data_IF_737043422394
#
_entry.id   IF_737043422394
#
_cell.length_a   1.000
_cell.length_b   1.000
_cell.length_c   1.000
_cell.angle_alpha   90.00
_cell.angle_beta   90.00
_cell.angle_gamma   90.00
#
_symmetry.space_group_name_H-M   'P 1'
#
loop_
_entity.id
_entity.type
_entity.pdbx_description
1 polymer ?
#
# COMPACT_ATOMS: atom_id res chain seq x y z
N UNK A 1 -13.39 -3.12 -3.05
CA UNK A 1 -12.80 -2.33 -1.35
C UNK A 1 -11.70 -1.49 -1.04
N UNK A 2 -10.12 -1.92 -1.67
CA UNK A 2 -9.08 -1.14 -1.16
C UNK A 2 -9.30 0.14 -2.45
N UNK A 3 -9.75 0.31 -3.64
CA UNK A 3 -10.22 1.11 -4.17
C UNK A 3 -10.89 2.19 -4.15
N UNK A 4 -12.23 2.09 -3.69
CA UNK A 4 -13.22 2.66 -3.09
C UNK A 4 -12.50 3.39 -1.86
N UNK A 5 -12.06 2.65 -0.36
CA UNK A 5 -11.10 3.25 0.51
C UNK A 5 -10.41 4.12 -0.20
N UNK A 6 -9.63 3.90 -1.43
CA UNK A 6 -8.72 5.21 -1.80
C UNK A 6 -9.57 6.43 -2.36
N UNK A 7 -10.06 6.17 -2.95
CA UNK A 7 -11.44 7.38 -3.02
C UNK A 7 -12.24 8.38 -2.14
N UNK A 8 -12.34 7.48 -1.11
CA UNK A 8 -13.00 7.96 0.08
C UNK A 8 -12.14 8.77 1.07
N UNK A 9 -10.95 8.16 0.94
CA UNK A 9 -9.76 8.59 1.60
C UNK A 9 -9.44 10.24 1.20
N UNK A 10 -9.21 10.13 -0.15
CA UNK A 10 -9.46 11.09 -1.18
C UNK A 10 -10.04 12.38 -1.07
N UNK A 11 -11.85 12.09 -0.94
CA UNK A 11 -12.98 12.65 -0.25
C UNK A 11 -12.63 13.73 1.27
N UNK A 12 -11.82 12.39 1.97
CA UNK A 12 -11.89 13.22 3.25
C UNK A 12 -10.79 14.39 3.47
N UNK A 13 -9.60 13.46 2.33
CA UNK A 13 -8.57 14.77 2.45
C UNK A 13 -9.08 16.24 1.88
N UNK A 14 -9.56 16.14 0.53
CA UNK A 14 -9.89 17.32 -0.30
C UNK A 14 -10.85 18.12 1.31
N UNK A 15 -11.81 17.10 1.28
CA UNK A 15 -13.09 18.13 2.60
C UNK A 15 -12.24 18.35 3.78
N UNK A 16 -11.24 17.81 4.30
CA UNK A 16 -10.17 18.08 5.82
C UNK A 16 -10.04 19.56 5.02
N UNK A 17 -8.82 19.40 3.86
CA UNK A 17 -8.15 20.82 3.57
C UNK A 17 -9.07 21.53 3.37
N UNK A 18 -10.57 21.90 2.90
CA UNK A 18 -11.58 22.78 2.92
C UNK A 18 -11.91 23.35 3.91
N UNK A 19 -12.17 22.36 5.06
CA UNK A 19 -12.83 22.78 5.92
C UNK A 19 -11.99 23.82 6.72
N UNK A 20 -13.06 24.76 7.96
CA UNK A 20 -13.18 25.81 8.45
C UNK A 20 -13.28 25.72 10.31
N UNK A 21 -14.09 24.72 10.51
CA UNK A 21 -14.06 24.24 11.21
C UNK A 21 -13.41 23.32 12.30
N UNK A 22 -13.23 23.07 13.32
CA UNK A 22 -12.43 21.79 14.21
C UNK A 22 -13.13 20.92 13.96
N UNK A 23 -14.20 20.64 14.30
CA UNK A 23 -15.04 19.68 14.16
C UNK A 23 -15.41 18.88 12.73
N UNK A 24 -15.22 19.63 11.66
CA UNK A 24 -15.47 19.24 10.63
C UNK A 24 -14.06 18.65 10.16
N UNK A 25 -12.91 19.35 10.43
CA UNK A 25 -11.65 18.53 10.55
C UNK A 25 -11.60 17.27 11.12
N UNK A 26 -11.93 17.33 12.28
CA UNK A 26 -11.78 15.88 13.18
C UNK A 26 -12.93 14.91 12.50
N UNK A 27 -13.68 14.95 11.88
CA UNK A 27 -14.72 14.24 11.27
C UNK A 27 -14.02 13.92 10.14
N UNK A 28 -13.68 14.64 8.91
CA UNK A 28 -12.64 14.11 7.70
C UNK A 28 -11.44 13.46 7.97
N UNK A 29 -10.94 13.85 9.17
CA UNK A 29 -9.61 12.96 9.56
C UNK A 29 -9.95 11.94 10.02
N UNK A 30 -10.58 11.20 10.96
CA UNK A 30 -11.54 10.08 11.44
C UNK A 30 -11.90 9.30 9.99
N UNK A 31 -13.02 9.81 8.89
CA UNK A 31 -12.90 9.34 7.83
C UNK A 31 -11.74 8.89 6.88
N UNK A 32 -10.34 9.88 6.83
CA UNK A 32 -9.96 9.22 6.51
C UNK A 32 -8.63 8.66 6.31
N UNK A 33 -8.43 8.33 7.95
CA UNK A 33 -8.05 7.44 8.72
C UNK A 33 -8.63 5.60 8.65
N UNK A 34 -10.01 5.58 8.40
CA UNK A 34 -10.73 4.39 8.38
C UNK A 34 -10.87 4.34 6.69
N UNK A 35 -10.99 5.32 5.40
CA UNK A 35 -10.90 4.48 4.41
C UNK A 35 -9.75 3.95 4.15
N UNK A 36 -8.37 4.79 4.88
CA UNK A 36 -7.20 4.87 4.44
C UNK A 36 -6.95 3.12 4.29
N UNK A 37 -7.18 3.07 6.19
CA UNK A 37 -6.81 1.50 7.05
C UNK A 37 -7.42 0.12 5.90
N UNK A 38 -8.86 0.46 5.73
CA UNK A 38 -9.50 -0.60 4.97
C UNK A 38 -8.98 -0.61 3.60
N UNK A 39 -8.23 0.23 3.15
CA UNK A 39 -7.95 0.57 1.29
C UNK A 39 -6.65 -0.04 1.46
N UNK A 40 -6.45 -0.28 2.64
CA UNK A 40 -4.98 -0.87 2.62
C UNK A 40 -4.71 -1.74 3.23
N UNK A 41 -5.68 -2.31 4.05
CA UNK A 41 -5.56 -3.80 4.82
C UNK A 41 -6.44 -4.69 3.39
N UNK A 42 -7.05 -4.08 2.90
CA UNK A 42 -7.49 -5.44 1.29
C UNK A 42 -6.65 -5.41 0.55
N UNK A 43 -4.94 -4.47 0.49
CA UNK A 43 -4.34 -3.99 -0.68
C UNK A 43 -3.02 -5.28 -0.20
N UNK A 44 -2.86 -5.51 1.23
CA UNK A 44 -1.86 -6.14 1.47
C UNK A 44 -1.72 -7.70 1.04
N UNK A 45 -3.20 -8.18 0.60
CA UNK A 45 -2.97 -9.67 0.54
C UNK A 45 -2.94 -9.14 -1.14
N UNK A 46 -3.73 -8.61 -2.12
CA UNK A 46 -3.55 -8.42 -3.51
C UNK A 46 -2.00 -9.36 -3.85
N UNK A 47 -0.81 -8.41 -3.63
CA UNK A 47 0.65 -9.05 -4.13
C UNK A 47 0.28 -10.67 -3.85
N UNK A 48 0.39 -11.40 -2.93
CA UNK A 48 -0.07 -12.66 -2.71
C UNK A 48 -0.33 -13.42 -3.58
N UNK A 49 -1.80 -12.35 -3.87
CA UNK A 49 -2.36 -13.71 -5.53
C UNK A 49 -1.94 -13.25 -6.57
N UNK A 50 -1.28 -11.86 -6.73
CA UNK A 50 -0.52 -12.01 -8.08
C UNK A 50 0.55 -12.80 -8.25
N UNK A 51 1.25 -13.20 -6.97
CA UNK A 51 2.33 -14.29 -7.14
C UNK A 51 1.78 -15.05 -7.28
N UNK A 52 0.76 -16.10 -6.87
CA UNK A 52 -0.15 -17.14 -6.85
C UNK A 52 -0.18 -17.73 -8.62
N UNK A 53 -1.47 -16.43 -8.99
CA UNK A 53 -2.14 -16.22 -10.60
C UNK A 53 -0.47 -16.72 -11.34
N UNK A 54 0.37 -16.02 -11.06
CA UNK A 54 1.74 -15.53 -11.72
C UNK A 54 2.22 -17.15 -12.18
N UNK A 55 2.62 -17.39 -10.97
CA UNK A 55 3.33 -18.83 -10.42
C UNK A 55 2.59 -20.22 -11.44
N UNK A 56 0.98 -19.84 -11.60
CA UNK A 56 0.49 -20.77 -12.08
C UNK A 56 0.46 -20.68 -13.75
N UNK A 57 0.04 -19.51 -14.23
CA UNK A 57 0.58 -19.29 -15.47
C UNK A 57 1.64 -19.28 -16.15
N UNK A 58 2.71 -19.35 -15.34
CA UNK A 58 4.43 -19.65 -15.93
C UNK A 58 4.23 -21.14 -16.15
N UNK A 59 3.64 -21.93 -14.74
CA UNK A 59 3.76 -23.61 -14.82
C UNK A 59 2.87 -23.86 -16.02
N UNK A 60 1.89 -23.88 -16.61
CA UNK A 60 1.14 -23.92 -17.88
C UNK A 60 1.10 -23.18 -18.90
N UNK A 61 2.12 -22.26 -19.18
CA UNK A 61 3.08 -21.78 -20.29
C UNK A 61 3.86 -20.74 -20.26
N UNK A 62 5.20 -21.41 -20.18
CA UNK A 62 6.47 -20.21 -19.42
C UNK A 62 6.53 -19.43 -20.72
N UNK A 63 6.51 -19.32 -21.98
CA UNK A 63 6.22 -18.09 -23.28
C UNK A 63 5.78 -17.15 -22.49
N UNK A 64 4.28 -17.31 -22.39
CA UNK A 64 3.54 -16.29 -21.62
C UNK A 64 4.15 -15.52 -20.77
N UNK A 65 4.94 -15.96 -19.50
CA UNK A 65 5.60 -15.65 -18.31
C UNK A 65 6.80 -14.91 -18.86
N UNK A 66 7.65 -15.32 -20.07
CA UNK A 66 8.54 -14.64 -20.80
C UNK A 66 8.20 -13.26 -21.18
N UNK A 67 7.14 -13.44 -22.29
CA UNK A 67 6.12 -11.86 -22.62
C UNK A 67 5.78 -11.23 -21.13
N UNK A 68 5.64 -11.40 -20.36
CA UNK A 68 5.79 -10.44 -18.93
C UNK A 68 6.73 -10.37 -18.57
N UNK A 69 7.39 -10.70 -18.13
CA UNK A 69 8.97 -10.38 -17.22
C UNK A 69 9.93 -10.04 -17.89
N UNK A 70 9.94 -10.70 -18.85
CA UNK A 70 11.23 -10.61 -19.72
C UNK A 70 11.22 -9.88 -21.03
N UNK A 71 9.95 -9.96 -21.67
CA UNK A 71 9.64 -8.91 -22.76
C UNK A 71 8.53 -8.17 -22.88
N UNK A 72 7.95 -7.65 -24.26
CA UNK A 72 7.34 -6.23 -24.03
C UNK A 72 6.47 -5.71 -23.25
N UNK A 73 6.12 -6.50 -22.33
CA UNK A 73 5.03 -5.78 -20.82
C UNK A 73 6.38 -5.49 -20.06
N UNK A 74 7.68 -6.04 -20.02
CA UNK A 74 8.41 -6.00 -18.94
C UNK A 74 8.45 -4.51 -17.92
N UNK A 75 8.41 -3.68 -18.75
CA UNK A 75 8.85 -2.45 -18.30
C UNK A 75 7.32 -1.82 -17.84
N UNK A 76 6.18 -2.36 -18.22
CA UNK A 76 4.78 -1.99 -17.74
C UNK A 76 5.09 -2.52 -16.09
N UNK A 77 5.39 -3.63 -15.92
CA UNK A 77 5.94 -4.30 -14.32
C UNK A 77 6.72 -3.01 -13.91
N UNK A 78 7.53 -2.71 -14.51
CA UNK A 78 8.58 -1.94 -13.37
C UNK A 78 7.63 -0.44 -13.24
N UNK A 79 6.82 0.11 -14.12
CA UNK A 79 5.98 0.78 -13.62
C UNK A 79 5.02 0.53 -12.84
N UNK A 80 4.77 -0.66 -12.50
CA UNK A 80 3.82 -0.87 -11.76
C UNK A 80 4.18 -0.97 -10.32
N UNK A 81 5.57 -1.55 -10.80
CA UNK A 81 6.32 -1.67 -9.08
C UNK A 81 6.35 -0.11 -8.34
N UNK A 82 6.98 0.85 -9.08
CA UNK A 82 6.88 2.08 -8.80
C UNK A 82 5.47 2.32 -7.85
N UNK A 83 4.71 2.00 -8.81
CA UNK A 83 3.33 2.58 -8.19
C UNK A 83 3.07 1.96 -6.85
N UNK A 84 3.30 0.48 -6.92
CA UNK A 84 3.08 -0.18 -5.84
C UNK A 84 3.91 0.34 -4.54
N UNK A 85 5.14 0.68 -5.01
CA UNK A 85 5.67 1.33 -3.81
C UNK A 85 5.59 2.75 -3.55
N UNK A 86 4.72 3.59 -4.23
CA UNK A 86 4.33 5.10 -4.16
C UNK A 86 3.11 4.41 -2.96
N UNK A 87 2.36 3.78 -3.12
CA UNK A 87 1.01 3.16 -2.23
C UNK A 87 1.75 2.73 -0.71
N UNK A 88 2.33 1.90 -0.57
CA UNK A 88 3.05 1.96 0.37
C UNK A 88 3.51 3.11 1.64
N UNK A 89 5.03 3.90 0.47
CA UNK A 89 5.34 4.44 0.86
C UNK A 89 4.24 5.59 1.69
N UNK A 90 3.22 5.93 0.64
CA UNK A 90 2.17 7.16 1.21
C UNK A 90 1.45 6.58 2.47
N UNK A 91 0.96 5.84 2.57
CA UNK A 91 0.28 4.88 3.67
C UNK A 91 1.56 5.13 5.09
N UNK A 92 2.68 4.62 4.99
CA UNK A 92 3.55 4.45 5.61
C UNK A 92 3.47 6.22 6.01
N UNK A 93 3.87 7.35 5.01
CA UNK A 93 3.80 8.27 5.98
C UNK A 93 2.64 8.98 6.38
N UNK A 94 1.72 8.52 5.90
CA UNK A 94 0.19 9.01 6.46
C UNK A 94 0.09 8.33 7.86
N UNK A 95 0.69 6.93 8.21
CA UNK A 95 0.55 6.55 9.11
C UNK A 95 1.50 7.16 10.47
N UNK A 96 2.71 7.80 10.04
CA UNK A 96 3.78 8.32 10.75
C UNK A 96 3.20 9.97 11.37
N UNK A 97 2.57 10.57 10.53
CA UNK A 97 2.12 11.66 10.67
C UNK A 97 0.52 11.90 11.61
N UNK A 98 -0.22 11.04 11.16
CA UNK A 98 -1.00 10.69 11.96
C UNK A 98 -0.56 9.83 13.77
N UNK A 99 0.28 9.26 13.87
CA UNK A 99 1.37 9.56 15.26
C UNK A 99 1.37 11.11 15.33
N UNK A 100 1.54 11.68 15.25
CA UNK A 100 1.95 13.20 16.27
C UNK A 100 0.08 13.78 16.71
N UNK A 101 -0.75 13.25 16.16
CA UNK A 101 -2.03 13.58 16.85
C UNK A 101 -2.00 12.30 18.36
N UNK A 102 -1.41 12.16 18.51
CA UNK A 102 -1.81 10.81 19.84
C UNK A 102 -0.50 10.89 20.85
N UNK A 103 -1.43 11.35 22.21
CA UNK A 103 -0.11 11.37 23.22
C UNK A 103 0.71 10.18 23.59
N UNK A 104 2.05 10.28 23.60
CA UNK A 104 2.76 9.27 23.84
C UNK A 104 3.33 8.35 23.19
N UNK A 105 3.25 8.78 21.63
CA UNK A 105 3.87 7.86 20.05
C UNK A 105 4.97 8.55 19.84
N UNK A 106 5.31 9.60 20.56
CA UNK A 106 6.71 10.48 20.75
C UNK A 106 7.89 9.23 20.64
N UNK A 107 7.53 8.03 21.62
CA UNK A 107 8.85 6.81 21.77
C UNK A 107 8.56 5.83 20.50
N UNK A 108 7.84 6.36 19.67
CA UNK A 108 7.94 5.52 18.15
C UNK A 108 8.52 6.56 17.37
N UNK A 109 8.01 7.89 16.98
CA UNK A 109 8.77 8.76 16.46
C UNK A 109 10.58 8.96 16.06
N UNK A 110 11.00 8.45 17.41
CA UNK A 110 12.50 8.60 16.86
C UNK A 110 13.03 7.54 16.19
N UNK A 111 11.67 6.25 15.95
CA UNK A 111 12.27 4.99 15.07
C UNK A 111 11.87 5.07 13.32
N UNK A 112 11.41 6.22 13.22
CA UNK A 112 10.68 5.98 11.95
C UNK A 112 11.98 6.41 10.92
N UNK A 113 13.21 6.88 10.98
CA UNK A 113 13.80 7.18 10.20
C UNK A 113 14.33 5.73 9.67
N UNK A 114 14.19 4.65 10.67
CA UNK A 114 15.22 3.30 10.49
C UNK A 114 14.02 2.29 9.32
N UNK A 115 12.63 2.76 9.29
CA UNK A 115 11.53 2.11 8.46
C UNK A 115 11.50 2.68 7.10
N UNK A 116 11.62 3.83 7.48
CA UNK A 116 12.44 4.73 6.31
C UNK A 116 13.29 4.48 5.77
N UNK A 117 14.42 4.17 6.00
CA UNK A 117 15.36 3.53 5.14
C UNK A 117 15.12 2.42 4.84
N UNK A 118 14.57 1.39 5.78
CA UNK A 118 13.75 -0.45 5.09
C UNK A 118 13.33 -0.25 3.75
N UNK A 119 12.10 0.82 3.66
CA UNK A 119 11.26 0.89 2.82
C UNK A 119 11.90 2.12 1.56
N UNK A 120 12.53 2.45 1.80
CA UNK A 120 13.56 3.18 0.69
C UNK A 120 14.83 2.12 0.55
N UNK A 121 15.18 1.58 0.49
CA UNK A 121 16.37 0.09 0.27
C UNK A 121 15.21 -0.77 -0.19
N UNK A 122 14.29 -1.19 0.27
CA UNK A 122 13.54 -2.25 -0.28
C UNK A 122 12.37 -1.65 -1.75
N UNK A 123 12.26 -0.46 -1.94
CA UNK A 123 11.72 0.17 -3.34
C UNK A 123 12.84 0.61 -4.01
N UNK A 124 13.95 1.03 -3.75
CA UNK A 124 15.06 0.84 -4.82
C UNK A 124 15.85 -0.30 -5.15
N UNK A 125 15.29 -1.45 -4.65
CA UNK A 125 15.58 -2.67 -5.48
C UNK A 125 14.54 -3.34 -6.22
N UNK A 126 13.51 -3.19 -5.53
CA UNK A 126 11.58 -3.33 -6.00
C UNK A 126 11.81 -2.98 -7.38
N UNK A 127 12.08 -2.14 -7.56
CA UNK A 127 11.69 -0.91 -9.14
C UNK A 127 12.72 -1.27 -10.00
N UNK A 128 14.18 -1.82 -9.66
CA UNK A 128 15.06 -1.97 -10.80
C UNK A 128 14.76 -3.15 -11.78
N UNK A 129 15.11 -2.74 -12.66
CA UNK A 129 14.42 -3.26 -13.82
C UNK A 129 16.32 -3.92 -14.47
N UNK A 130 15.36 -5.50 -14.97
CA UNK A 130 15.95 -6.69 -15.26
C UNK A 130 16.97 -6.29 -16.88
N UNK A 131 16.37 -5.47 -17.54
CA UNK A 131 16.70 -5.23 -19.08
C UNK A 131 16.84 -3.49 -18.65
N UNK A 132 17.38 -2.91 -19.33
CA UNK A 132 17.75 -1.98 -19.38
C UNK A 132 17.27 -1.36 -21.07
N UNK A 133 16.68 -0.04 -21.19
CA UNK A 133 16.08 0.68 -22.21
C UNK A 133 17.68 1.04 -23.08
N UNK A 134 18.08 0.99 -24.12
CA UNK A 134 19.01 1.51 -24.63
C UNK A 134 19.36 1.63 -26.21
N UNK A 135 20.16 2.71 -26.31
CA UNK A 135 20.81 2.64 -27.69
C UNK A 135 21.21 1.43 -28.14
N UNK A 136 21.27 1.32 -29.60
CA UNK A 136 22.81 0.29 -30.17
C UNK A 136 23.84 0.32 -29.69
N UNK A 137 23.93 1.50 -29.88
CA UNK A 137 26.02 2.11 -29.09
C UNK A 137 26.21 2.03 -27.67
N UNK A 138 24.99 2.05 -26.81
CA UNK A 138 25.26 1.34 -25.20
C UNK A 138 25.02 0.02 -25.43
N UNK A 139 23.84 -0.89 -25.72
CA UNK A 139 24.15 -1.79 -25.73
C UNK A 139 25.44 -2.54 -26.28
N UNK A 140 26.45 -2.30 -27.77
CA UNK A 140 27.53 -2.54 -27.62
C UNK A 140 28.23 -2.62 -26.20
N UNK A 141 28.41 -1.31 -26.06
CA UNK A 141 29.23 -0.94 -24.99
C UNK A 141 29.34 -1.56 -24.01
N UNK A 142 27.95 -2.22 -23.22
CA UNK A 142 27.68 -2.62 -22.15
C UNK A 142 27.70 -4.32 -22.51
N UNK A 143 27.88 -5.11 -23.89
CA UNK A 143 28.69 -6.34 -23.74
C UNK A 143 27.19 -6.70 -23.70
N UNK A 144 25.79 -6.40 -23.52
CA UNK A 144 24.68 -7.17 -23.56
C UNK A 144 23.77 -6.74 -23.17
N UNK A 145 22.40 -6.87 -22.82
CA UNK A 145 20.92 -6.34 -22.64
C UNK A 145 20.66 -6.27 -21.28
N UNK A 146 21.77 -7.11 -20.10
CA UNK A 146 21.39 -6.78 -19.03
C UNK A 146 23.05 -6.43 -18.50
N UNK A 147 22.87 -5.42 -17.63
CA UNK A 147 23.89 -4.41 -16.64
C UNK A 147 24.23 -5.16 -15.88
N UNK A 148 25.93 -5.99 -15.64
CA UNK A 148 26.43 -6.66 -14.47
C UNK A 148 25.90 -6.52 -13.13
N UNK A 149 25.72 -5.25 -12.88
CA UNK A 149 25.44 -5.02 -11.61
C UNK A 149 23.71 -4.87 -10.92
N UNK A 150 23.22 -4.29 -12.16
CA UNK A 150 21.77 -3.59 -11.24
C UNK A 150 20.90 -5.31 -12.21
N UNK A 151 21.26 -5.18 -13.42
CA UNK A 151 20.25 -6.95 -13.86
C UNK A 151 20.33 -7.77 -12.49
N UNK A 152 21.43 -7.77 -11.79
CA UNK A 152 21.04 -9.25 -10.83
C UNK A 152 19.68 -8.78 -9.86
N UNK A 153 19.45 -7.17 -9.47
CA UNK A 153 18.70 -6.79 -8.56
C UNK A 153 17.25 -6.64 -9.75
N UNK A 154 17.66 -7.01 -10.44
CA UNK A 154 15.88 -7.43 -11.58
C UNK A 154 15.45 -8.47 -11.29
N UNK A 155 16.27 -9.60 -10.71
CA UNK A 155 15.85 -11.22 -10.64
C UNK A 155 14.45 -11.01 -9.57
N UNK A 156 13.79 -11.89 -10.29
CA UNK A 156 12.46 -12.17 -9.13
C UNK A 156 12.72 -12.39 -7.54
N UNK A 157 14.04 -13.11 -7.41
CA UNK A 157 14.44 -12.81 -5.85
C UNK A 157 14.40 -11.53 -5.06
N UNK A 158 15.20 -10.74 -5.36
CA UNK A 158 15.29 -9.60 -5.22
C UNK A 158 14.02 -9.20 -5.16
N UNK A 159 13.77 -8.52 -6.33
CA UNK A 159 11.83 -7.97 -6.24
C UNK A 159 11.19 -8.78 -4.92
N UNK A 160 11.20 -10.26 -5.12
CA UNK A 160 10.36 -10.91 -3.58
C UNK A 160 10.66 -10.04 -2.49
N UNK A 161 11.87 -9.98 -2.41
CA UNK A 161 12.69 -9.66 -1.08
C UNK A 161 12.20 -8.19 -0.57
N UNK A 162 12.17 -7.40 -1.95
CA UNK A 162 12.00 -5.81 -1.70
C UNK A 162 10.75 -5.50 -1.11
N UNK A 163 9.68 -6.10 -1.97
CA UNK A 163 7.76 -5.78 -1.59
C UNK A 163 7.84 -6.30 -0.42
N UNK A 164 8.27 -7.75 0.20
CA UNK A 164 8.11 -8.28 1.39
C UNK A 164 8.72 -7.57 2.47
N UNK A 165 9.77 -6.78 2.42
CA UNK A 165 10.58 -5.86 3.40
C UNK A 165 9.29 -4.59 3.36
N UNK A 166 9.16 -4.17 2.50
CA UNK A 166 7.76 -3.15 2.32
C UNK A 166 6.76 -3.49 2.91
N UNK A 167 6.29 -4.65 2.90
CA UNK A 167 5.04 -4.76 3.42
C UNK A 167 5.03 -5.04 4.94
N UNK A 168 5.82 -5.82 5.29
CA UNK A 168 6.49 -5.78 6.61
C UNK A 168 6.52 -4.92 7.42
N UNK A 169 7.75 -3.62 6.76
CA UNK A 169 7.53 -2.27 7.28
C UNK A 169 6.38 -1.65 7.48
N UNK A 170 5.46 -2.05 6.70
CA UNK A 170 3.94 -1.58 6.23
C UNK A 170 2.87 -1.94 7.46
N UNK A 171 3.04 -3.16 7.81
CA UNK A 171 2.40 -4.02 8.94
C UNK A 171 2.89 -3.53 10.23
N UNK A 172 4.48 -2.94 10.57
CA UNK A 172 5.17 -2.60 11.58
C UNK A 172 4.48 -1.32 11.86
N UNK A 173 4.71 -0.50 11.03
CA UNK A 173 3.70 0.97 11.35
C UNK A 173 2.52 0.77 11.52
N UNK A 174 1.45 -0.08 11.42
CA UNK A 174 0.23 -0.14 11.89
C UNK A 174 0.18 -0.67 13.12
N UNK A 175 0.95 -1.33 13.50
CA UNK A 175 1.51 -2.09 14.53
C UNK A 175 1.60 -1.35 15.78
N UNK A 176 2.55 -0.25 15.56
CA UNK A 176 2.40 0.73 16.08
C UNK A 176 1.79 2.14 16.38
N UNK A 177 1.30 2.51 15.27
CA UNK A 177 0.09 3.12 15.17
C UNK A 177 -1.31 3.24 16.28
N UNK A 178 -1.34 1.74 16.33
CA UNK A 178 -1.97 1.41 17.35
C UNK A 178 -1.81 1.19 18.71
N UNK A 179 -0.92 1.18 18.66
CA UNK A 179 -0.04 1.51 20.03
C UNK A 179 0.49 2.52 20.49
N UNK A 180 0.28 3.78 19.39
CA UNK A 180 0.67 5.12 19.56
C UNK A 180 0.18 5.79 21.49
N UNK A 181 -1.15 5.38 21.21
CA UNK A 181 -1.94 6.09 22.34
C UNK A 181 -2.34 5.10 23.33
N UNK A 182 -1.54 4.07 23.71
CA UNK A 182 -2.14 3.15 24.49
C UNK A 182 -0.62 2.53 25.05
N UNK A 183 -0.73 1.97 26.26
CA UNK A 183 0.03 1.48 27.16
C UNK A 183 -0.32 0.18 27.48
N UNK A 184 0.00 -1.16 27.24
CA UNK A 184 0.21 -2.56 27.79
C UNK A 184 0.28 -3.01 29.05
N UNK A 185 -1.20 -3.38 30.00
CA UNK A 185 -0.99 -3.58 31.05
C UNK A 185 -1.29 -4.44 31.77
N UNK A 186 -1.23 -5.68 30.82
CA UNK A 186 -1.15 -6.90 30.63
C UNK A 186 -0.07 -7.45 31.96
N UNK A 187 0.08 -8.23 32.63
CA UNK A 187 1.01 -9.05 33.17
C UNK A 187 2.42 -9.43 32.43
N UNK A 188 2.14 -10.13 31.42
CA UNK A 188 3.20 -10.54 30.00
C UNK A 188 3.51 -9.60 28.97
N UNK A 189 3.20 -8.03 29.32
CA UNK A 189 3.41 -7.12 28.29
C UNK A 189 4.57 -7.40 28.01
N UNK A 190 5.74 -7.70 29.24
CA UNK A 190 7.24 -7.40 28.75
C UNK A 190 7.79 -8.08 27.73
N UNK A 191 7.46 -9.77 28.31
CA UNK A 191 7.15 -10.64 27.42
C UNK A 191 6.87 -10.86 25.71
N UNK A 192 5.56 -10.43 25.17
CA UNK A 192 5.20 -10.11 24.59
C UNK A 192 5.74 -8.91 23.65
N UNK A 193 6.56 -7.90 24.01
CA UNK A 193 7.14 -6.79 23.42
C UNK A 193 8.31 -7.26 23.09
N UNK A 194 9.20 -8.22 23.35
CA UNK A 194 10.31 -9.09 23.17
C UNK A 194 10.00 -9.48 22.38
N UNK A 195 9.34 -10.58 22.40
CA UNK A 195 8.75 -11.97 21.50
C UNK A 195 7.89 -11.29 19.72
N UNK A 196 7.27 -10.08 20.03
CA UNK A 196 7.11 -9.48 19.04
C UNK A 196 8.26 -8.73 18.29
N UNK A 197 9.48 -7.65 19.13
CA UNK A 197 10.70 -7.35 18.70
C UNK A 197 11.24 -8.43 17.98
N UNK A 198 12.00 -9.81 18.35
CA UNK A 198 12.44 -10.65 17.73
C UNK A 198 11.31 -11.04 16.52
N UNK A 199 10.68 -11.49 16.60
CA UNK A 199 9.65 -11.68 15.62
C UNK A 199 10.02 -10.62 14.28
N UNK A 200 9.74 -9.71 14.73
CA UNK A 200 9.72 -8.90 13.07
C UNK A 200 11.66 -9.04 12.96
N UNK A 201 12.32 -9.18 13.99
CA UNK A 201 13.74 -9.15 13.54
C UNK A 201 13.90 -10.17 12.51
N UNK A 202 13.44 -11.67 13.16
CA UNK A 202 13.79 -13.08 12.46
C UNK A 202 12.83 -13.24 11.39
N UNK A 203 12.09 -12.09 11.08
CA UNK A 203 11.11 -12.17 9.80
C UNK A 203 11.63 -11.24 8.85
N UNK A 204 12.41 -9.97 9.14
CA UNK A 204 13.15 -9.22 8.23
C UNK A 204 14.69 -10.17 7.66
N UNK A 205 15.29 -10.75 8.72
CA UNK A 205 16.61 -12.13 8.48
C UNK A 205 15.81 -12.67 7.53
N UNK A 206 14.64 -14.00 7.97
CA UNK A 206 14.17 -14.65 6.89
C UNK A 206 14.12 -14.39 5.17
N UNK A 207 13.67 -12.94 5.23
CA UNK A 207 13.07 -12.32 4.06
C UNK A 207 14.51 -12.20 3.17
N UNK A 208 15.76 -11.76 3.78
CA UNK A 208 16.56 -10.98 3.36
C UNK A 208 17.67 -11.90 2.60
N UNK A 209 17.25 -12.79 3.96
CA UNK A 209 18.14 -14.46 3.53
C UNK A 209 17.38 -15.07 2.46
N UNK A 210 16.29 -15.31 2.68
CA UNK A 210 15.98 -15.74 1.37
C UNK A 210 15.74 -15.38 -0.56
N UNK A 211 16.44 -13.75 0.24
CA UNK A 211 16.13 -12.68 -1.02
C UNK A 211 18.03 -12.79 -1.70
N UNK A 212 18.74 -12.75 -1.12
CA UNK A 212 20.21 -13.32 -1.09
C UNK A 212 20.34 -14.57 -1.56
N UNK A 213 19.94 -15.72 -0.63
CA UNK A 213 20.16 -17.10 -0.87
C UNK A 213 19.65 -17.66 -2.19
N UNK A 214 18.52 -17.22 -3.19
CA UNK A 214 18.06 -16.81 -4.06
C UNK A 214 19.45 -16.63 -5.45
N UNK A 215 20.10 -15.70 -5.39
CA UNK A 215 21.15 -15.66 -6.37
C UNK A 215 21.73 -17.14 -6.55
N UNK A 216 22.13 -18.16 -5.36
CA UNK A 216 23.18 -18.96 -6.08
C UNK A 216 22.11 -20.14 -6.01
N UNK A 217 20.62 -20.00 -6.35
CA UNK A 217 19.70 -21.32 -6.99
C UNK A 217 19.47 -20.70 -8.51
N UNK A 218 19.55 -22.08 -9.30
CA UNK A 218 18.81 -22.13 -10.49
C UNK A 218 17.63 -21.37 -10.61
N UNK A 219 17.11 -20.75 -11.63
CA UNK A 219 16.00 -19.77 -11.79
C UNK A 219 14.56 -20.32 -11.51
N UNK A 220 14.88 -22.10 -12.06
CA UNK A 220 13.92 -22.99 -12.20
C UNK A 220 13.06 -22.90 -10.34
N UNK A 221 13.71 -23.11 -10.11
CA UNK A 221 13.68 -23.31 -8.32
C UNK A 221 13.50 -22.16 -7.63
N UNK A 222 14.61 -21.11 -7.88
CA UNK A 222 14.24 -19.33 -7.64
C UNK A 222 12.77 -18.87 -7.14
N UNK A 223 11.71 -19.52 -7.77
CA UNK A 223 10.36 -19.29 -8.00
C UNK A 223 9.81 -19.16 -6.77
N UNK A 224 10.48 -21.01 -6.23
CA UNK A 224 9.71 -21.34 -4.79
C UNK A 224 10.00 -20.19 -3.67
N UNK A 225 10.97 -19.95 -3.94
CA UNK A 225 11.48 -18.87 -2.64
C UNK A 225 10.53 -17.97 -2.20
N UNK A 226 9.71 -17.68 -3.14
CA UNK A 226 8.63 -16.87 -2.82
C UNK A 226 7.68 -16.76 -1.86
N UNK A 227 7.28 -18.35 -1.82
CA UNK A 227 6.05 -19.10 -0.77
C UNK A 227 6.34 -18.87 0.61
N UNK A 228 7.98 -19.02 1.03
CA UNK A 228 8.07 -19.08 2.18
C UNK A 228 8.25 -16.88 2.71
N UNK A 229 9.04 -16.55 1.85
CA UNK A 229 9.09 -14.78 1.90
C UNK A 229 7.92 -14.73 2.53
N UNK A 230 5.90 -14.89 1.28
CA UNK A 230 5.13 -14.62 1.76
C UNK A 230 5.05 -15.04 2.94
N UNK A 231 4.52 -16.56 3.18
CA UNK A 231 4.53 -16.98 4.22
C UNK A 231 4.80 -16.03 5.78
N UNK A 232 5.62 -16.05 5.58
CA UNK A 232 6.82 -15.09 6.59
C UNK A 232 6.09 -13.87 6.92
N UNK A 233 5.83 -13.33 5.56
CA UNK A 233 5.17 -11.82 5.79
C UNK A 233 3.64 -11.69 6.38
N UNK A 234 3.09 -13.21 5.96
CA UNK A 234 1.99 -12.92 6.23
C UNK A 234 1.39 -13.52 7.74
N UNK A 235 2.52 -13.70 8.30
CA UNK A 235 2.50 -14.17 9.40
C UNK A 235 2.84 -13.24 10.63
N UNK A 236 3.30 -12.14 9.80
CA UNK A 236 4.07 -10.84 10.29
C UNK A 236 2.25 -10.61 10.44
N UNK A 237 1.45 -10.92 9.71
CA UNK A 237 0.15 -10.02 9.39
C UNK A 237 -0.83 -10.47 10.23
N UNK A 238 -0.86 -11.27 10.11
CA UNK A 238 -2.01 -12.42 11.07
C UNK A 238 -1.59 -12.30 12.80
N UNK A 239 -0.34 -12.69 13.00
CA UNK A 239 -0.15 -13.31 14.29
C UNK A 239 0.37 -12.18 15.23
N UNK A 240 1.01 -11.35 14.38
CA UNK A 240 1.31 -9.75 15.39
C UNK A 240 0.34 -8.91 15.52
N UNK A 241 -0.69 -8.93 14.64
CA UNK A 241 -1.84 -8.42 14.77
C UNK A 241 -3.10 -8.93 15.64
N UNK A 242 -2.83 -10.17 15.63
CA UNK A 242 -3.94 -10.82 16.78
C UNK A 242 -3.11 -10.71 17.76
N UNK A 243 -2.12 -10.78 18.41
CA UNK A 243 -1.06 -10.83 19.56
C UNK A 243 -1.37 -9.06 20.14
N UNK A 244 -0.83 -8.25 19.26
CA UNK A 244 -1.11 -6.80 19.44
C UNK A 244 -2.55 -6.86 19.92
N UNK A 245 -3.35 -7.34 19.18
CA UNK A 245 -4.77 -6.80 19.76
C UNK A 245 -5.23 -7.72 21.05
N UNK A 246 -4.40 -8.44 20.93
CA UNK A 246 -4.65 -9.12 22.63
C UNK A 246 -3.89 -8.40 23.64
N UNK A 247 -2.74 -8.18 23.38
CA UNK A 247 -1.57 -7.46 24.50
C UNK A 247 -2.76 -5.81 24.82
N UNK A 248 -3.41 -5.54 23.86
CA UNK A 248 -3.90 -4.35 24.33
C UNK A 248 -5.58 -4.46 24.76
N UNK A 249 -5.88 -5.46 25.00
CA UNK A 249 -7.51 -5.30 25.61
C UNK A 249 -6.99 -5.09 27.05
N UNK A 250 -7.53 -4.16 27.56
CA UNK A 250 -7.47 -3.23 28.76
C UNK A 250 -6.57 -2.47 28.81
N UNK A 251 -5.69 -1.58 27.95
CA UNK A 251 -5.05 -1.35 28.00
C UNK A 251 -5.14 0.57 27.97
N UNK A 252 -4.20 1.03 28.90
CA UNK A 252 -4.33 1.90 29.62
C UNK A 252 -4.13 3.31 28.47
N UNK A 253 -5.18 3.88 28.23
CA UNK A 253 -4.90 4.91 27.15
C UNK A 253 -4.35 6.16 27.33
N UNK A 254 -3.34 6.52 27.23
CA UNK A 254 -2.82 7.81 27.44
C UNK A 254 -3.07 9.41 27.29
N UNK A 255 -3.83 9.18 26.53
CA UNK A 255 -5.08 11.00 26.16
C UNK A 255 -6.16 10.38 25.29
N UNK A 256 -6.42 11.11 25.26
CA UNK A 256 -7.92 11.64 24.09
C UNK A 256 -6.60 11.63 22.63
N UNK A 257 -7.53 11.13 21.50
CA UNK A 257 -6.94 11.29 20.16
C UNK A 257 -7.44 12.15 19.62
N UNK A 258 -6.29 13.60 19.29
CA UNK A 258 -6.67 14.65 18.48
C UNK A 258 -6.44 15.05 17.41
N UNK A 259 -8.17 14.21 16.74
CA UNK A 259 -8.90 14.24 15.57
C UNK A 259 -8.71 15.88 15.50
N UNK A 260 -8.48 16.10 13.96
CA UNK A 260 -8.52 17.24 13.12
C UNK A 260 -7.06 18.37 13.46
N UNK A 261 -6.12 17.75 13.90
CA UNK A 261 -4.76 18.59 14.34
C UNK A 261 -3.77 17.55 13.92
N UNK A 262 -4.02 16.69 12.53
CA UNK A 262 -3.26 16.49 11.73
C UNK A 262 -2.46 17.31 11.02
N UNK A 263 -1.10 16.97 10.27
CA UNK A 263 -0.51 18.03 9.81
C UNK A 263 -1.02 17.95 8.09
N UNK A 264 -1.44 19.29 7.32
CA UNK A 264 -1.75 19.17 5.86
C UNK A 264 -1.09 18.39 5.01
N UNK A 265 0.41 18.24 5.11
CA UNK A 265 1.17 17.32 3.92
C UNK A 265 0.75 15.60 4.38
N UNK A 266 -0.16 15.16 5.67
CA UNK A 266 -0.70 14.00 5.59
C UNK A 266 -1.93 13.54 4.24
N UNK A 267 -2.68 15.11 3.51
CA UNK A 267 -4.00 15.08 3.37
C UNK A 267 -3.67 14.72 1.88
N UNK A 268 -2.49 15.47 1.59
CA UNK A 268 -1.70 15.34 0.34
C UNK A 268 -1.13 13.51 -0.26
N UNK A 269 -0.59 12.88 1.27
CA UNK A 269 -0.54 11.61 1.11
C UNK A 269 -1.66 10.62 0.85
N UNK A 270 -2.87 11.15 1.61
CA UNK A 270 -3.90 10.84 1.05
C UNK A 270 -4.08 10.61 -0.45
N UNK A 271 -4.56 11.72 -1.09
CA UNK A 271 -4.99 12.03 -2.58
C UNK A 271 -3.99 11.11 -3.63
N UNK A 272 -2.35 11.52 -3.02
CA UNK A 272 -1.70 10.33 -3.46
C UNK A 272 -1.59 8.73 -3.71
N UNK A 273 -2.05 8.40 -2.73
CA UNK A 273 -2.49 6.89 -2.02
C UNK A 273 -3.61 6.84 -3.26
N UNK A 274 -4.86 7.18 -3.26
CA UNK A 274 -5.67 7.01 -3.88
C UNK A 274 -5.30 7.25 -5.80
N UNK A 275 -4.27 8.55 -6.46
CA UNK A 275 -4.45 8.80 -6.96
C UNK A 275 -3.45 7.32 -7.65
N UNK A 276 -2.35 6.97 -6.98
CA UNK A 276 -1.66 5.74 -7.11
C UNK A 276 -2.56 4.26 -7.32
N UNK A 277 -3.77 4.47 -6.46
CA UNK A 277 -4.60 3.38 -6.60
C UNK A 277 -5.32 3.20 -8.06
N UNK A 278 -5.83 4.60 -8.85
CA UNK A 278 -6.60 4.92 -10.25
C UNK A 278 -5.46 4.44 -11.00
N UNK A 279 -4.36 4.27 -11.13
CA UNK A 279 -3.09 4.28 -12.07
C UNK A 279 -3.07 2.90 -11.96
N UNK A 280 -2.71 2.30 -10.96
CA UNK A 280 -2.99 0.88 -11.13
C UNK A 280 -3.46 0.11 -11.40
N UNK A 281 -4.97 0.47 -11.01
CA UNK A 281 -6.03 -0.62 -11.72
C UNK A 281 -5.91 -0.29 -13.42
N UNK A 282 -6.00 0.80 -13.45
CA UNK A 282 -5.78 1.16 -15.53
C UNK A 282 -4.80 0.40 -15.84
N UNK A 283 -3.46 0.33 -15.05
CA UNK A 283 -2.31 -0.49 -15.65
C UNK A 283 -2.40 -1.89 -15.72
N UNK A 284 -2.84 -2.07 -14.58
CA UNK A 284 -3.10 -3.81 -14.33
C UNK A 284 -4.36 -4.27 -15.11
N UNK A 285 -5.51 -3.85 -15.36
CA UNK A 285 -6.18 -3.65 -16.15
C UNK A 285 -6.03 -4.42 -17.52
N UNK A 286 -5.21 -3.32 -17.99
CA UNK A 286 -4.16 -3.56 -19.38
C UNK A 286 -3.35 -4.42 -19.39
N UNK A 287 -2.11 -4.72 -18.35
CA UNK A 287 -1.45 -5.50 -18.67
C UNK A 287 -2.19 -6.84 -18.84
N UNK A 288 -3.43 -7.32 -18.01
CA UNK A 288 -4.09 -8.21 -18.05
C UNK A 288 -4.49 -8.45 -19.82
N UNK A 289 -5.49 -7.62 -20.10
CA UNK A 289 -5.92 -7.65 -21.94
C UNK A 289 -4.48 -8.32 -22.04
N UNK A 290 -3.70 -7.34 -22.17
CA UNK A 290 -2.55 -7.44 -23.32
C UNK A 290 -1.74 -8.77 -23.12
N UNK A 291 -1.54 -9.28 -21.88
CA UNK A 291 -1.09 -10.94 -21.82
C UNK A 291 -1.83 -12.04 -22.90
N UNK A 292 -3.31 -11.77 -23.51
CA UNK A 292 -3.43 -12.50 -24.60
C UNK A 292 -3.30 -12.32 -25.81
N UNK A 293 -2.27 -11.11 -25.94
CA UNK A 293 -1.91 -10.77 -27.07
C UNK A 293 -3.02 -10.45 -28.46
N UNK A 294 -2.92 -11.31 -29.27
CA UNK A 294 -3.39 -11.81 -30.71
C UNK A 294 -4.71 -12.93 -30.39
N UNK A 295 -5.35 -13.10 -29.28
CA UNK A 295 -5.98 -13.92 -28.71
C UNK A 295 -7.50 -12.98 -28.01
N UNK A 296 -8.47 -13.32 -28.76
CA UNK A 296 -9.53 -13.23 -27.48
C UNK A 296 -10.10 -14.14 -26.33
N UNK A 297 -9.46 -15.29 -26.99
CA UNK A 297 -9.51 -16.82 -26.14
C UNK A 297 -7.90 -17.13 -26.49
N UNK A 298 -7.09 -17.66 -25.38
CA UNK A 298 -5.81 -17.96 -25.56
C UNK A 298 -5.84 -19.19 -26.14
N UNK A 299 -5.22 -19.22 -27.69
CA UNK A 299 -5.20 -20.41 -28.65
C UNK A 299 -5.91 -21.00 -29.20
N UNK A 300 -7.44 -20.32 -28.89
CA UNK A 300 -8.82 -21.23 -29.12
C UNK A 300 -9.45 -20.08 -30.14
N UNK A 301 -9.41 -18.75 -29.96
CA UNK A 301 -9.87 -17.48 -31.03
C UNK A 301 -8.96 -16.68 -31.29
N UNK A 302 -8.73 -16.92 -32.39
CA UNK A 302 -7.47 -15.43 -33.25
C UNK A 302 -7.90 -14.22 -33.56
N UNK A 303 -7.65 -13.65 -32.70
CA UNK A 303 -8.32 -11.82 -33.37
C UNK A 303 -7.15 -11.62 -34.73
N UNK A 304 -7.99 -11.91 -36.12
CA UNK A 304 -7.52 -11.51 -37.17
C UNK A 304 -7.96 -10.25 -37.83
N UNK A 305 -7.90 -9.62 -36.69
CA UNK A 305 -8.63 -7.94 -37.24
C UNK A 305 -7.81 -7.18 -37.15
N UNK A 306 -7.54 -6.13 -38.17
CA UNK A 306 -5.92 -5.22 -38.46
C UNK A 306 -5.86 -4.34 -37.18
N UNK A 307 -6.83 -4.72 -36.14
CA UNK A 307 -6.10 -4.10 -35.16
C UNK A 307 -6.06 -4.69 -33.72
N UNK A 308 -5.65 -5.76 -33.96
CA UNK A 308 -4.83 -6.97 -33.35
C UNK A 308 -3.30 -6.39 -32.92
N UNK A 309 -3.02 -5.33 -32.39
CA UNK A 309 -1.96 -5.47 -32.25
C UNK A 309 -1.80 -4.49 -30.81
N UNK A 310 -0.37 -4.92 -29.99
CA UNK A 310 0.35 -5.13 -28.65
C UNK A 310 0.48 -3.49 -28.57
N UNK A 311 0.18 -2.69 -28.56
CA UNK A 311 0.55 -0.93 -28.09
C UNK A 311 1.95 -0.65 -27.33
N UNK A 312 2.65 0.10 -27.93
CA UNK A 312 3.90 0.74 -27.63
C UNK A 312 3.46 1.23 -25.66
N UNK A 313 4.33 1.10 -25.15
CA UNK A 313 4.67 1.33 -23.86
C UNK A 313 4.17 2.68 -23.18
N UNK A 314 4.66 3.23 -24.48
CA UNK A 314 4.64 4.85 -24.04
C UNK A 314 2.72 5.38 -24.83
N UNK A 315 2.05 4.72 -25.38
CA UNK A 315 0.81 4.94 -25.91
C UNK A 315 0.14 4.23 -25.07
N UNK A 316 0.04 3.08 -24.13
CA UNK A 316 -0.78 2.59 -23.30
C UNK A 316 -0.41 3.40 -21.80
N UNK A 317 0.82 4.23 -21.74
CA UNK A 317 0.92 4.86 -20.66
C UNK A 317 0.43 6.00 -20.61
N UNK A 318 0.00 6.56 -21.96
CA UNK A 318 -0.54 7.85 -21.92
C UNK A 318 -2.31 7.82 -21.95
N UNK A 319 -2.64 6.43 -22.46
CA UNK A 319 -3.73 6.47 -22.36
C UNK A 319 -4.33 5.62 -21.21
N UNK A 320 -3.81 5.49 -20.54
CA UNK A 320 -3.97 5.02 -19.02
C UNK A 320 -3.98 6.27 -18.58
N UNK A 321 -3.07 7.17 -18.49
CA UNK A 321 -3.09 8.26 -17.82
C UNK A 321 -4.39 9.29 -18.10
N UNK A 322 -4.71 9.54 -19.48
CA UNK A 322 -5.91 10.34 -20.00
C UNK A 322 -7.43 9.49 -19.09
N UNK A 323 -6.95 8.13 -18.51
CA UNK A 323 -8.53 7.40 -18.00
C UNK A 323 -8.49 7.82 -16.93
N UNK A 324 -7.03 7.74 -16.17
CA UNK A 324 -7.37 8.48 -14.51
C UNK A 324 -7.51 9.99 -14.64
N UNK A 325 -7.07 10.41 -15.45
CA UNK A 325 -7.61 12.21 -15.58
C UNK A 325 -9.10 12.67 -15.33
N UNK A 326 -9.41 11.19 -16.83
CA UNK A 326 -10.64 11.67 -16.76
C UNK A 326 -11.72 11.03 -15.62
N UNK A 327 -11.19 10.20 -14.89
CA UNK A 327 -12.09 9.99 -13.94
C UNK A 327 -11.98 10.67 -12.73
N UNK A 328 -10.67 11.09 -12.55
CA UNK A 328 -10.53 12.06 -11.18
C UNK A 328 -11.23 13.33 -11.39
N UNK A 329 -11.22 14.01 -13.11
CA UNK A 329 -12.09 14.60 -13.15
C UNK A 329 -13.66 14.95 -12.66
N UNK A 330 -13.77 13.90 -13.37
CA UNK A 330 -15.55 13.27 -13.04
C UNK A 330 -15.72 13.22 -11.35
N UNK A 331 -15.26 12.72 -10.26
CA UNK A 331 -15.11 12.52 -9.39
C UNK A 331 -14.86 13.83 -8.48
N UNK A 332 -13.73 14.93 -8.88
CA UNK A 332 -13.80 16.19 -8.68
C UNK A 332 -15.45 16.63 -8.58
N UNK A 333 -15.51 16.82 -9.99
CA UNK A 333 -17.11 17.51 -10.67
C UNK A 333 -18.05 17.02 -9.42
N UNK A 334 -17.92 15.72 -8.81
CA UNK A 334 -19.17 14.61 -8.48
C UNK A 334 -18.90 15.30 -6.53
N UNK A 335 -17.99 15.51 -6.12
CA UNK A 335 -17.42 15.91 -4.85
C UNK A 335 -18.10 17.63 -5.16
N UNK A 336 -17.60 18.22 -6.17
CA UNK A 336 -18.07 19.96 -5.95
C UNK A 336 -19.72 19.82 -6.33
N UNK A 337 -20.38 19.02 -7.10
CA UNK A 337 -21.79 18.73 -7.24
C UNK A 337 -22.24 18.58 -5.41
N UNK A 338 -21.85 17.37 -4.68
CA UNK A 338 -22.17 17.56 -3.52
C UNK A 338 -21.82 18.47 -2.08
N UNK A 339 -21.17 19.16 -2.89
CA UNK A 339 -20.75 20.38 -1.85
C UNK A 339 -21.67 21.43 -2.24
N UNK A 340 -22.47 22.10 -2.69
CA UNK A 340 -23.54 22.44 -3.32
C UNK A 340 -24.80 22.01 -2.42
N UNK A 341 -24.86 20.70 -2.65
CA UNK A 341 -26.13 20.36 -1.86
C UNK A 341 -25.86 20.62 -0.09
N UNK A 342 -24.53 20.39 0.06
CA UNK A 342 -24.32 20.17 1.60
C UNK A 342 -24.80 21.72 2.27
N UNK A 343 -25.06 22.77 1.74
CA UNK A 343 -25.20 23.87 2.53
C UNK A 343 -26.73 24.19 2.67
N UNK A 344 -27.70 23.06 3.45
CA UNK A 344 -28.99 22.87 3.86
C UNK A 344 -29.23 22.09 5.13
N UNK A 345 -28.76 21.58 6.12
CA UNK A 345 -29.22 20.94 7.38
C UNK A 345 -28.67 22.08 8.33
N UNK A 346 -29.90 23.21 9.08
CA UNK A 346 -29.54 23.58 10.36
C UNK A 346 -29.41 22.58 10.95
N UNK A 347 -27.99 22.02 11.49
CA UNK A 347 -27.74 20.97 12.92
C UNK A 347 -28.51 22.18 14.16
N UNK A 348 -29.95 21.03 14.64
CA UNK A 348 -30.50 20.82 15.74
C UNK A 348 -29.23 21.03 16.22
N UNK A 349 -29.13 22.02 17.44
CA UNK A 349 -28.93 21.87 18.59
C UNK A 349 -29.41 20.92 19.58
N UNK A 350 -29.03 19.52 19.78
CA UNK A 350 -29.16 18.56 20.87
C UNK A 350 -30.01 19.34 22.12
N UNK A 351 -31.08 19.34 22.09
CA UNK A 351 -32.04 19.71 23.04
C UNK A 351 -31.87 19.09 24.54
N UNK A 352 -31.97 19.82 25.38
CA UNK A 352 -31.33 19.22 26.56
C UNK A 352 -32.66 17.76 26.73
N UNK A 353 -31.91 17.57 27.74
CA UNK A 353 -32.08 15.60 28.30
C UNK A 353 -32.86 16.27 28.89
N UNK A 354 -34.85 16.40 28.95
CA UNK A 354 -35.69 16.65 30.64
C UNK A 354 -35.77 15.22 31.45
N UNK A 355 -34.67 15.12 32.33
CA UNK A 355 -35.03 14.05 33.58
C UNK A 355 -33.87 14.18 34.56
N UNK A 356 -33.66 15.04 35.34
CA UNK A 356 -33.09 14.94 36.60
C UNK A 356 -33.75 15.90 37.47
N UNK A 357 -34.57 15.02 38.23
CA UNK A 357 -35.29 15.30 39.32
C UNK A 357 -34.53 15.78 40.55
N UNK A 358 -34.96 17.08 41.11
CA UNK A 358 -34.05 17.48 42.16
C UNK A 358 -34.30 16.88 43.64
N UNK A 359 -32.90 16.71 43.44
CA UNK A 359 -32.85 15.86 45.12
C UNK A 359 -33.04 17.12 46.23
N UNK A 360 -33.94 16.64 47.29
CA UNK A 360 -33.77 18.03 48.05
C UNK A 360 -32.54 17.83 49.28
N UNK A 361 -32.30 19.44 49.26
CA UNK A 361 -31.04 19.26 50.63
C UNK A 361 -32.01 19.32 52.09
N UNK A 362 -30.72 18.31 52.60
CA UNK A 362 -30.85 18.36 54.06
C UNK A 362 -30.43 19.01 54.47
N UNK A 363 -31.22 20.14 55.19
CA UNK A 363 -31.06 21.38 56.41
C UNK A 363 -30.80 20.26 57.39
N UNK A 364 -29.66 20.84 58.31
CA UNK A 364 -29.19 21.30 59.56
C UNK A 364 -27.31 20.83 60.03
#
# INVERSE_FOLDING_TARGET
MAFGGGVVAAYAAYKFLASKTDEDRAHYDWMGYIAMALGVAFLIPLPFAGYWLMREVYAYRQQMGITLMGGLLAWLFIIQATMIGILFLSTNYYLWQAMGRMRGAEKYQRYIKYLVFLLACGFIVFITPHTMVMTPAELKAMGGQQHPVLGNYGVMSAKNGGINVIITTTVLSFVWYMRGNKVSTVSWAKFGNIFMGVFFACAYFNIIFLAVYGYYIPANVRVGLSVPQVATTLSCLFFMFALNSFMMKGAKQMGAIEWGKISARSQYALIMLATAFTWMMGLMGYIRSSVRLFWHVNEIMRDNSPWAYTHTVGFAANMISANVLFFWITILFVFWLGSLTAKKVPVESKAGIPGNVPQPAPSH
#
